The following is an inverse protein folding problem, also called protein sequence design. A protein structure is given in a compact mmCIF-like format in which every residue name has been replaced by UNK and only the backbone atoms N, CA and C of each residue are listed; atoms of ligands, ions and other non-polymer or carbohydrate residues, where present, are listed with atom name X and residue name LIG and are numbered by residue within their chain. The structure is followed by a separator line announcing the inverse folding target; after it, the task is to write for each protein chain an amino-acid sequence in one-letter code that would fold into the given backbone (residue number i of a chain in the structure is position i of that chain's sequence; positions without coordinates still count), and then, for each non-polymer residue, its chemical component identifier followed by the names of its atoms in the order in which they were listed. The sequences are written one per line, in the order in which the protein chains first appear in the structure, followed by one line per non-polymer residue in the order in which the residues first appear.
data_IF_829905286183
#
_entry.id   IF_829905286183
#
_cell.length_a   1.000
_cell.length_b   1.000
_cell.length_c   1.000
_cell.angle_alpha   90.00
_cell.angle_beta   90.00
_cell.angle_gamma   90.00
#
_symmetry.space_group_name_H-M   'P 1'
#
loop_
_entity.id
_entity.type
_entity.pdbx_description
1 polymer ?
#
# COMPACT_ATOMS: atom_id res chain seq x y z
N UNK A 1 -49.86 -24.51 -27.83
CA UNK A 1 -48.69 -24.32 -27.48
C UNK A 1 -49.00 -23.29 -26.56
N UNK A 2 -48.81 -23.75 -25.17
CA UNK A 2 -49.83 -22.89 -24.66
C UNK A 2 -49.65 -21.14 -23.85
N UNK A 3 -50.97 -20.72 -23.51
CA UNK A 3 -50.43 -19.26 -23.49
C UNK A 3 -49.65 -19.10 -21.60
N UNK A 4 -50.30 -20.98 -20.77
CA UNK A 4 -48.96 -20.93 -19.84
C UNK A 4 -47.69 -21.28 -19.63
N UNK A 5 -47.35 -21.18 -20.33
CA UNK A 5 -45.95 -21.63 -20.88
C UNK A 5 -45.47 -20.14 -21.41
N UNK A 6 -45.94 -19.45 -22.08
CA UNK A 6 -45.33 -18.07 -22.15
C UNK A 6 -45.69 -17.28 -20.86
N UNK A 7 -46.74 -17.30 -20.09
CA UNK A 7 -46.51 -16.73 -18.73
C UNK A 7 -45.54 -16.50 -17.90
N UNK A 8 -45.23 -18.07 -17.84
CA UNK A 8 -43.87 -18.94 -16.80
C UNK A 8 -42.63 -18.36 -17.01
N UNK A 9 -42.30 -18.05 -18.63
CA UNK A 9 -40.97 -18.04 -19.24
C UNK A 9 -41.03 -16.41 -19.44
N UNK A 10 -41.92 -15.12 -19.12
CA UNK A 10 -42.11 -14.19 -18.81
C UNK A 10 -41.94 -13.89 -17.47
N UNK A 11 -42.58 -14.58 -16.35
CA UNK A 11 -41.96 -14.22 -14.95
C UNK A 11 -40.70 -15.36 -14.42
N UNK A 12 -40.15 -16.16 -14.99
CA UNK A 12 -39.06 -16.09 -15.42
C UNK A 12 -37.98 -15.18 -15.51
N UNK A 13 -38.28 -15.00 -16.78
CA UNK A 13 -37.04 -13.09 -17.23
C UNK A 13 -37.33 -12.35 -16.17
N UNK A 14 -38.72 -12.66 -15.66
CA UNK A 14 -38.61 -10.99 -14.53
C UNK A 14 -37.63 -11.55 -13.36
N UNK A 15 -37.58 -12.57 -13.15
CA UNK A 15 -37.08 -13.10 -11.48
C UNK A 15 -35.38 -13.29 -11.71
N UNK A 16 -35.31 -13.34 -13.20
CA UNK A 16 -33.49 -13.30 -13.51
C UNK A 16 -32.94 -11.81 -14.03
N UNK A 17 -33.86 -11.09 -14.34
CA UNK A 17 -33.54 -9.40 -14.27
C UNK A 17 -33.63 -8.64 -12.82
N UNK A 18 -34.70 -9.40 -11.76
CA UNK A 18 -34.61 -8.37 -10.93
C UNK A 18 -33.37 -9.15 -10.45
N UNK A 19 -32.90 -10.52 -10.30
CA UNK A 19 -31.68 -10.97 -9.31
C UNK A 19 -30.55 -10.34 -10.35
N UNK A 20 -30.62 -10.04 -11.48
CA UNK A 20 -29.55 -9.58 -11.84
C UNK A 20 -29.01 -8.16 -11.60
N UNK A 21 -30.09 -7.23 -11.56
CA UNK A 21 -30.69 -5.75 -11.44
C UNK A 21 -30.01 -6.06 -9.62
N UNK A 22 -30.69 -6.85 -8.85
CA UNK A 22 -30.10 -7.14 -7.29
C UNK A 22 -28.86 -7.17 -6.95
N UNK A 23 -27.95 -8.13 -7.77
CA UNK A 23 -26.66 -8.55 -7.60
C UNK A 23 -26.12 -7.60 -7.58
N UNK A 24 -26.29 -6.89 -9.25
CA UNK A 24 -25.34 -5.67 -9.46
C UNK A 24 -25.74 -4.32 -8.32
N UNK A 25 -26.52 -4.04 -7.68
CA UNK A 25 -27.08 -3.55 -6.71
C UNK A 25 -26.06 -3.67 -5.63
N UNK A 26 -26.07 -4.85 -5.11
CA UNK A 26 -25.56 -5.18 -3.51
C UNK A 26 -23.59 -5.57 -4.10
N UNK A 27 -23.61 -5.38 -5.10
CA UNK A 27 -22.09 -4.82 -5.66
C UNK A 27 -21.55 -3.64 -5.56
N UNK A 28 -22.38 -2.76 -6.22
CA UNK A 28 -22.26 -1.49 -6.03
C UNK A 28 -22.08 -0.77 -4.52
N UNK A 29 -23.27 -1.31 -3.98
CA UNK A 29 -22.95 -0.52 -2.33
C UNK A 29 -22.04 -1.09 -1.36
N UNK A 30 -21.43 -2.95 -1.82
CA UNK A 30 -20.47 -3.59 -1.31
C UNK A 30 -19.23 -2.85 -1.64
N UNK A 31 -18.85 -2.32 -2.88
CA UNK A 31 -17.35 -1.67 -3.42
C UNK A 31 -17.64 -0.33 -3.07
N UNK A 32 -18.79 0.20 -2.91
CA UNK A 32 -19.08 1.73 -2.18
C UNK A 32 -18.54 1.65 -0.89
N UNK A 33 -18.95 0.95 -0.27
CA UNK A 33 -18.59 0.66 1.07
C UNK A 33 -17.10 0.15 1.62
N UNK A 34 -16.66 -0.37 0.76
CA UNK A 34 -15.55 -1.15 0.52
C UNK A 34 -14.04 0.48 0.12
N UNK A 35 -14.45 1.11 -0.80
CA UNK A 35 -13.58 2.39 -0.98
C UNK A 35 -14.35 3.39 0.45
N UNK A 36 -15.55 3.32 0.78
CA UNK A 36 -15.23 4.52 2.21
C UNK A 36 -14.26 3.57 3.35
N UNK A 37 -14.57 2.13 3.47
CA UNK A 37 -13.87 1.72 4.66
C UNK A 37 -12.32 1.96 3.86
N UNK A 38 -11.68 1.27 3.21
CA UNK A 38 -10.17 1.64 2.26
C UNK A 38 -10.00 2.80 2.88
N UNK A 39 -10.87 4.28 3.39
CA UNK A 39 -10.41 5.40 3.63
C UNK A 39 -9.66 5.35 5.27
N UNK A 40 -10.41 4.26 6.04
CA UNK A 40 -10.17 4.56 6.97
C UNK A 40 -10.01 3.24 7.77
N UNK A 41 -8.83 3.32 8.25
CA UNK A 41 -7.97 2.49 8.77
C UNK A 41 -8.71 1.56 10.22
N UNK A 42 -8.49 0.29 10.42
CA UNK A 42 -9.07 -0.07 11.15
C UNK A 42 -8.85 0.87 12.86
N UNK A 43 -9.92 0.75 13.73
CA UNK A 43 -9.24 2.09 14.61
C UNK A 43 -10.00 3.10 14.48
N UNK A 44 -10.53 4.10 13.26
CA UNK A 44 -11.22 4.83 12.84
C UNK A 44 -9.82 6.16 12.34
N UNK A 45 -9.05 5.91 12.62
CA UNK A 45 -8.04 6.59 11.77
C UNK A 45 -7.95 6.68 10.51
N UNK A 46 -8.44 8.18 10.13
CA UNK A 46 -8.00 8.21 8.80
C UNK A 46 -6.77 8.41 8.19
N UNK A 47 -6.64 7.61 6.83
CA UNK A 47 -4.92 7.61 5.84
C UNK A 47 -4.27 9.10 6.15
N UNK A 48 -4.95 9.69 5.93
CA UNK A 48 -4.31 11.33 5.36
C UNK A 48 -3.94 11.77 6.84
N UNK A 49 -4.24 11.52 8.22
CA UNK A 49 -4.20 12.11 9.96
C UNK A 49 -2.25 11.08 9.74
N UNK A 50 -2.83 9.47 9.34
CA UNK A 50 -1.91 9.06 10.22
C UNK A 50 -0.65 9.22 8.78
N UNK A 51 -0.77 9.55 7.51
CA UNK A 51 0.58 9.62 6.92
C UNK A 51 1.06 11.09 7.26
N UNK A 52 0.02 12.02 7.93
CA UNK A 52 0.63 13.48 8.27
C UNK A 52 1.15 13.35 9.27
N UNK A 53 0.76 12.43 10.69
CA UNK A 53 1.54 12.10 11.84
C UNK A 53 2.74 11.07 11.67
N UNK A 54 2.95 9.82 10.59
CA UNK A 54 4.34 9.28 9.75
C UNK A 54 5.09 10.66 9.42
N UNK A 55 4.67 10.98 8.30
CA UNK A 55 5.72 12.20 7.90
C UNK A 55 6.37 13.70 8.81
N UNK A 56 5.48 13.74 9.88
CA UNK A 56 5.83 14.58 10.77
C UNK A 56 6.98 13.83 11.63
N UNK A 57 6.35 12.62 12.18
CA UNK A 57 7.74 11.96 12.82
C UNK A 57 8.93 10.86 12.31
N UNK A 58 8.45 11.71 11.05
CA UNK A 58 9.91 10.88 10.50
C UNK A 58 11.00 12.70 10.03
N UNK A 59 9.95 13.45 9.90
CA UNK A 59 10.80 14.69 9.50
C UNK A 59 11.73 15.01 10.87
N UNK A 60 11.25 14.93 11.94
CA UNK A 60 11.50 14.93 13.03
C UNK A 60 12.78 14.36 13.82
N UNK A 61 13.00 13.34 13.96
CA UNK A 61 13.51 12.06 13.91
C UNK A 61 14.82 12.64 12.75
N UNK A 62 14.37 13.03 11.42
CA UNK A 62 15.34 13.18 10.76
C UNK A 62 16.36 14.28 10.43
N UNK A 63 15.57 15.17 11.07
CA UNK A 63 16.27 16.72 11.61
C UNK A 63 17.26 16.71 12.68
N UNK A 64 17.15 15.29 13.47
CA UNK A 64 17.63 15.01 14.90
C UNK A 64 18.71 14.11 14.05
N UNK A 65 18.73 12.96 13.45
CA UNK A 65 19.60 12.61 12.54
C UNK A 65 20.85 13.11 11.68
N UNK A 66 20.12 14.10 11.08
CA UNK A 66 20.86 15.04 10.25
C UNK A 66 22.11 16.45 10.76
N UNK A 67 21.16 17.18 11.95
CA UNK A 67 22.39 17.75 12.19
C UNK A 67 22.95 16.95 13.43
N UNK A 68 22.87 16.02 13.69
CA UNK A 68 23.79 15.15 15.21
C UNK A 68 24.63 14.25 14.59
N UNK A 69 24.49 13.59 13.30
CA UNK A 69 25.87 12.80 13.16
C UNK A 69 26.37 13.21 11.37
N UNK A 70 25.92 14.00 10.84
CA UNK A 70 26.58 14.52 9.64
C UNK A 70 26.41 14.10 7.92
N UNK A 71 25.14 12.38 8.68
CA UNK A 71 25.00 11.46 7.89
C UNK A 71 23.71 12.06 6.54
N UNK A 72 24.28 11.91 5.40
CA UNK A 72 23.65 12.44 4.08
C UNK A 72 23.14 11.07 4.03
N UNK A 73 21.50 10.53 4.78
CA UNK A 73 21.15 9.66 4.83
C UNK A 73 19.78 9.49 3.61
N UNK A 74 19.63 11.13 3.25
CA UNK A 74 18.27 11.02 2.10
C UNK A 74 17.19 10.40 2.38
N UNK A 75 16.42 10.51 3.47
CA UNK A 75 15.13 9.82 3.73
C UNK A 75 14.37 10.02 2.86
N UNK A 76 13.88 10.53 2.50
CA UNK A 76 12.17 10.94 1.85
C UNK A 76 13.13 10.95 0.58
N UNK A 77 14.33 10.31 -0.27
CA UNK A 77 14.50 9.42 -1.52
C UNK A 77 14.41 8.22 -1.03
N UNK A 78 15.20 7.55 0.27
CA UNK A 78 14.95 6.24 0.18
C UNK A 78 13.39 6.02 0.84
N UNK A 79 12.36 6.57 0.92
CA UNK A 79 11.60 6.15 1.21
C UNK A 79 10.17 6.15 -0.67
N UNK A 80 10.92 7.22 -1.10
CA UNK A 80 10.54 7.45 -2.46
C UNK A 80 10.77 6.37 -3.11
N UNK A 81 11.71 5.93 -3.24
CA UNK A 81 12.89 4.09 -3.68
C UNK A 81 12.08 2.99 -3.06
N UNK A 82 11.63 3.12 -1.88
CA UNK A 82 11.27 1.78 -1.69
C UNK A 82 9.35 1.60 -1.83
N UNK A 83 8.86 3.09 -1.84
CA UNK A 83 7.48 2.76 -2.53
C UNK A 83 7.35 2.67 -4.14
N UNK A 84 8.32 3.09 -4.78
CA UNK A 84 8.47 2.94 -5.82
C UNK A 84 8.79 1.23 -6.47
N UNK A 85 9.63 0.28 -5.75
CA UNK A 85 9.83 -1.10 -5.74
C UNK A 85 8.66 -1.67 -5.30
N UNK A 86 7.80 -1.15 -3.87
CA UNK A 86 6.83 -1.77 -3.80
C UNK A 86 5.12 -2.05 -4.91
N UNK A 87 5.20 -0.71 -5.60
CA UNK A 87 4.32 -0.39 -6.49
C UNK A 87 4.73 -1.62 -7.97
N UNK A 88 6.01 -1.68 -7.76
CA UNK A 88 6.38 -2.90 -8.66
C UNK A 88 6.44 -4.46 -8.73
N UNK A 89 6.64 -4.12 -7.07
CA UNK A 89 6.36 -5.44 -6.47
C UNK A 89 5.61 -5.52 -5.43
N UNK A 90 4.60 -5.75 -5.26
CA UNK A 90 3.65 -5.69 -4.00
C UNK A 90 3.79 -7.09 -3.13
N UNK A 91 3.95 -7.83 -3.26
CA UNK A 91 4.69 -9.11 -2.70
C UNK A 91 5.81 -8.94 -1.75
N UNK A 92 6.94 -8.03 -1.87
CA UNK A 92 8.25 -7.97 -0.94
C UNK A 92 7.74 -7.86 0.54
N UNK A 93 8.23 -8.95 0.86
CA UNK A 93 8.57 -9.15 3.03
C UNK A 93 9.41 -8.17 2.93
N UNK A 94 8.92 -7.58 4.49
CA UNK A 94 9.67 -6.79 5.13
C UNK A 94 10.88 -7.28 5.38
N UNK A 95 11.44 -8.55 5.03
CA UNK A 95 12.46 -8.78 5.06
C UNK A 95 13.45 -7.80 3.80
N UNK A 96 12.79 -8.13 2.30
CA UNK A 96 13.32 -7.83 1.14
C UNK A 96 13.26 -6.27 1.14
N UNK A 97 12.48 -6.00 2.02
CA UNK A 97 12.64 -4.18 1.36
C UNK A 97 13.92 -3.81 2.54
N UNK A 98 14.18 -4.20 4.04
CA UNK A 98 15.01 -4.16 4.38
C UNK A 98 16.36 -4.15 3.62
N UNK A 99 16.24 -5.57 3.05
CA UNK A 99 17.81 -5.63 1.84
C UNK A 99 17.67 -4.29 0.96
N UNK A 100 16.93 -3.92 0.56
CA UNK A 100 16.56 -3.12 -0.75
C UNK A 100 16.83 -1.78 0.03
N UNK A 101 16.73 -1.33 1.44
CA UNK A 101 16.91 0.06 1.94
C UNK A 101 18.43 -0.22 2.07
N UNK A 102 19.21 -0.75 2.42
CA UNK A 102 20.73 -1.02 2.71
C UNK A 102 21.23 -0.91 1.30
N UNK A 103 20.75 -1.57 0.34
CA UNK A 103 21.19 -1.71 -0.79
C UNK A 103 21.46 0.05 -1.07
N UNK A 104 20.71 0.57 -1.34
CA UNK A 104 20.24 2.15 -1.70
C UNK A 104 21.11 2.88 -0.84
N UNK A 105 21.35 2.82 0.45
CA UNK A 105 21.94 3.30 1.21
C UNK A 105 23.80 3.03 1.56
N UNK A 106 23.79 1.92 0.52
CA UNK A 106 25.03 1.91 0.56
C UNK A 106 25.66 2.53 -0.64
N UNK A 107 24.81 2.39 -1.44
CA UNK A 107 25.00 3.15 -3.27
C UNK A 107 25.33 4.87 -2.79
N UNK A 108 24.57 5.33 -2.35
CA UNK A 108 23.80 6.74 -1.83
C UNK A 108 25.14 7.22 -0.91
N UNK A 109 25.72 6.42 -0.22
CA UNK A 109 26.36 7.29 1.16
C UNK A 109 27.95 7.47 0.58
N UNK A 110 27.73 9.18 0.49
CA UNK A 110 29.14 9.39 0.37
C UNK A 110 30.40 8.94 1.27
N UNK A 111 30.16 8.13 2.84
CA UNK A 111 31.23 8.26 3.44
C UNK A 111 31.58 6.43 2.81
N UNK A 112 32.82 6.37 2.56
CA UNK A 112 33.41 4.66 2.33
C UNK A 112 33.14 4.20 3.93
N UNK A 113 33.00 4.56 5.03
CA UNK A 113 33.02 3.69 6.57
C UNK A 113 31.30 3.39 6.56
N UNK A 114 30.59 4.42 6.29
CA UNK A 114 29.00 3.87 5.99
C UNK A 114 29.03 2.79 5.05
N UNK A 115 29.06 2.79 3.84
CA UNK A 115 28.65 2.42 2.89
C UNK A 115 29.47 0.90 3.23
N UNK A 116 30.79 0.38 3.52
CA UNK A 116 31.26 -1.06 4.41
C UNK A 116 29.94 -1.37 5.55
N UNK A 117 29.28 -0.36 6.39
CA UNK A 117 28.44 -0.92 7.25
C UNK A 117 27.19 -1.50 6.82
N UNK A 118 26.65 -0.84 5.52
CA UNK A 118 25.36 -0.66 4.96
C UNK A 118 25.28 -2.05 4.37
N UNK A 119 26.80 -2.24 3.66
CA UNK A 119 26.98 -3.45 3.04
C UNK A 119 26.92 -5.06 3.98
N UNK A 120 27.84 -5.07 4.75
CA UNK A 120 27.74 -5.68 6.05
C UNK A 120 26.42 -6.06 6.39
N UNK A 121 25.27 -4.98 6.38
CA UNK A 121 24.33 -5.27 7.00
C UNK A 121 23.48 -6.06 6.02
N UNK A 122 23.16 -5.51 4.74
CA UNK A 122 22.42 -6.60 3.90
C UNK A 122 22.70 -8.06 3.48
N UNK A 123 24.30 -8.25 3.78
CA UNK A 123 24.87 -9.26 3.16
C UNK A 123 24.59 -10.49 4.47
N UNK A 124 24.37 -9.93 5.26
CA UNK A 124 24.04 -10.63 6.89
C UNK A 124 22.11 -11.09 6.72
N UNK A 125 21.46 -10.24 6.31
CA UNK A 125 20.39 -10.23 5.64
C UNK A 125 19.98 -11.24 4.70
N UNK A 126 20.70 -11.29 3.60
CA UNK A 126 20.62 -12.49 2.85
C UNK A 126 20.69 -13.54 2.83
#
# INVERSE_FOLDING_TARGET
MDDVDQQLNAVSQKIDKFNDDTKLNLKLHVEHEMEEHKRILPKGLFYGEVHEQIEQAVDEKMAYFTKSQNIDLRPKQLYAYLISELADHPDLSKKELKILAFKYLEQDAKSKFLRKIFKKLWRRMK
#
